data_IF_723919788150
#
_entry.id   IF_723919788150
#
_cell.length_a   1.000
_cell.length_b   1.000
_cell.length_c   1.000
_cell.angle_alpha   90.00
_cell.angle_beta   90.00
_cell.angle_gamma   90.00
#
_symmetry.space_group_name_H-M   'P 1'
#
loop_
_entity.id
_entity.type
_entity.pdbx_description
1 polymer ?
#
# COMPACT_ATOMS: atom_id res chain seq x y z
N UNK A 1 6.50 16.52 -0.56
CA UNK A 1 6.57 17.90 -0.86
C UNK A 1 5.55 18.39 -1.97
N UNK A 2 4.78 17.62 -2.13
CA UNK A 2 3.54 17.94 -3.67
C UNK A 2 4.85 17.64 -4.93
N UNK A 3 5.37 17.15 -4.91
CA UNK A 3 6.78 16.66 -6.05
C UNK A 3 6.30 14.98 -6.12
N UNK A 4 5.91 15.02 -7.76
CA UNK A 4 5.82 13.17 -7.88
C UNK A 4 6.84 12.32 -7.42
N UNK A 5 6.99 11.30 -6.97
CA UNK A 5 7.66 10.60 -6.70
C UNK A 5 7.63 9.04 -7.69
N UNK A 6 8.75 8.28 -7.53
CA UNK A 6 9.17 7.11 -8.45
C UNK A 6 8.23 5.61 -7.17
N UNK A 7 7.56 5.07 -7.86
CA UNK A 7 7.66 3.70 -7.26
C UNK A 7 7.92 2.47 -8.02
N UNK A 8 9.15 1.25 -8.01
CA UNK A 8 9.41 1.17 -9.21
C UNK A 8 9.38 -0.63 -8.45
N UNK A 9 8.71 -1.72 -9.39
CA UNK A 9 8.51 -2.84 -9.11
C UNK A 9 9.38 -3.28 -10.35
N UNK A 10 9.88 -4.80 -10.11
CA UNK A 10 11.14 -6.10 -10.65
C UNK A 10 10.61 -7.06 -10.75
N UNK A 11 10.91 -7.96 -11.26
CA UNK A 11 10.16 -9.03 -11.80
C UNK A 11 10.85 -10.10 -10.27
N UNK A 12 11.89 -10.32 -9.86
CA UNK A 12 12.08 -10.76 -8.82
C UNK A 12 11.66 -10.30 -7.31
N UNK A 13 10.30 -9.50 -7.44
CA UNK A 13 9.60 -9.03 -6.12
C UNK A 13 10.12 -8.13 -5.56
N UNK A 14 11.37 -7.45 -6.06
CA UNK A 14 11.54 -5.99 -5.50
C UNK A 14 10.88 -4.94 -6.10
N UNK A 15 10.27 -4.16 -4.82
CA UNK A 15 9.45 -2.84 -5.16
C UNK A 15 10.85 -1.67 -4.42
N UNK A 16 10.85 -0.44 -4.97
CA UNK A 16 11.62 0.74 -4.46
C UNK A 16 11.05 1.90 -4.78
N UNK A 17 11.12 2.68 -3.70
CA UNK A 17 10.83 4.12 -3.74
C UNK A 17 12.08 4.98 -3.75
N UNK A 18 11.75 5.94 -5.19
CA UNK A 18 13.09 6.93 -5.73
C UNK A 18 12.52 8.25 -4.87
N UNK A 19 12.51 8.75 -3.95
CA UNK A 19 11.94 10.48 -3.43
C UNK A 19 12.24 11.19 -4.29
N UNK A 20 11.84 12.27 -5.33
CA UNK A 20 11.63 13.19 -6.02
C UNK A 20 12.89 14.39 -4.81
N UNK A 21 14.03 14.88 -5.11
CA UNK A 21 14.53 15.60 -4.57
C UNK A 21 15.42 16.51 -5.83
N UNK A 22 14.33 16.38 -6.62
CA UNK A 22 14.27 17.68 -7.78
C UNK A 22 13.66 19.25 -7.02
N UNK A 23 13.90 20.11 -7.67
CA UNK A 23 13.57 21.59 -7.57
C UNK A 23 13.41 22.05 -8.84
N UNK A 24 13.08 23.78 -9.09
CA UNK A 24 12.71 24.64 -10.15
C UNK A 24 14.06 24.31 -11.01
N UNK A 25 14.52 23.27 -11.85
CA UNK A 25 15.50 23.86 -12.60
C UNK A 25 16.69 22.73 -12.70
N UNK A 26 16.16 21.52 -11.51
CA UNK A 26 17.10 20.38 -11.46
C UNK A 26 16.46 19.24 -11.36
N UNK A 27 16.36 17.94 -12.07
CA UNK A 27 15.26 17.03 -11.93
C UNK A 27 16.36 16.14 -10.49
N UNK A 28 16.25 15.32 -10.07
CA UNK A 28 16.93 14.78 -9.37
C UNK A 28 15.55 13.31 -8.39
N UNK A 29 16.57 12.14 -8.23
CA UNK A 29 15.95 11.39 -7.10
C UNK A 29 16.98 10.86 -6.60
N UNK A 30 16.36 10.53 -5.10
CA UNK A 30 17.28 9.80 -4.20
C UNK A 30 17.70 8.47 -4.35
N UNK A 31 18.58 8.05 -3.91
CA UNK A 31 18.47 6.33 -4.13
C UNK A 31 17.51 5.70 -3.64
N UNK A 32 17.28 4.75 -4.65
CA UNK A 32 15.91 3.69 -4.38
C UNK A 32 16.14 3.35 -2.74
N UNK A 33 14.66 3.39 -1.93
CA UNK A 33 14.85 2.27 -0.91
C UNK A 33 13.98 1.26 -0.98
N UNK A 34 14.27 -0.11 -0.49
CA UNK A 34 13.29 -0.88 -0.51
C UNK A 34 12.13 -1.38 0.11
N UNK A 35 11.37 -1.58 -0.28
CA UNK A 35 9.83 -1.83 0.17
C UNK A 35 9.89 -3.24 1.05
N UNK A 36 9.28 -3.38 2.59
CA UNK A 36 9.68 -4.19 2.82
C UNK A 36 8.23 -5.08 2.82
N UNK A 37 8.09 -5.66 1.93
CA UNK A 37 6.62 -6.67 1.67
C UNK A 37 6.82 -8.35 1.67
N UNK A 38 6.15 -9.16 2.30
CA UNK A 38 5.63 -10.58 2.29
C UNK A 38 6.02 -10.77 0.47
N UNK A 39 6.98 -11.91 0.76
CA UNK A 39 7.60 -12.67 -0.63
C UNK A 39 6.39 -12.34 -1.52
N UNK A 40 6.54 -11.62 -2.77
CA UNK A 40 5.70 -12.00 -3.94
C UNK A 40 6.93 -11.91 -5.24
N UNK A 41 6.05 -12.68 -6.61
CA UNK A 41 6.63 -12.41 -8.11
C UNK A 41 5.86 -11.48 -8.84
N UNK A 42 6.79 -11.44 -9.98
CA UNK A 42 6.66 -10.05 -10.69
C UNK A 42 5.22 -9.50 -10.07
N UNK A 43 5.62 -8.44 -9.68
CA UNK A 43 4.34 -7.23 -8.67
C UNK A 43 4.73 -6.52 -10.43
N UNK A 44 3.23 -5.96 -10.23
CA UNK A 44 3.20 -4.45 -11.04
C UNK A 44 2.33 -4.08 -9.99
N UNK A 45 3.07 -2.21 -9.77
CA UNK A 45 2.45 -1.34 -9.07
C UNK A 45 0.95 -0.83 -9.76
N UNK A 46 0.19 -0.65 -8.71
CA UNK A 46 -1.25 0.26 -8.79
C UNK A 46 -1.34 0.77 -8.46
N UNK A 47 -1.57 2.00 -8.42
CA UNK A 47 -2.11 3.11 -7.72
C UNK A 47 -3.14 3.69 -8.15
N UNK A 48 -4.57 3.62 -6.83
CA UNK A 48 -5.79 3.73 -7.16
C UNK A 48 -6.66 3.69 -5.76
N UNK A 49 -7.51 4.83 -5.71
CA UNK A 49 -8.68 4.54 -4.89
C UNK A 49 -8.98 3.36 -4.82
N UNK A 50 -9.33 2.62 -4.29
CA UNK A 50 -9.36 1.55 -3.75
C UNK A 50 -10.88 1.14 -2.94
N UNK A 51 -10.89 1.72 -1.94
CA UNK A 51 -12.04 1.64 -1.37
C UNK A 51 -12.75 2.59 -0.95
N UNK A 52 -12.90 3.23 -1.86
CA UNK A 52 -13.77 4.61 -2.43
C UNK A 52 -14.05 5.93 -1.74
N UNK A 53 -12.39 6.13 -0.61
CA UNK A 53 -12.26 7.20 0.47
C UNK A 53 -11.94 8.32 -0.32
N UNK A 54 -11.76 8.55 -1.22
CA UNK A 54 -10.61 9.72 -1.80
C UNK A 54 -9.43 10.09 -1.57
N UNK A 55 -8.66 9.00 -1.39
CA UNK A 55 -7.03 9.04 -1.14
C UNK A 55 -6.54 7.75 -2.42
N UNK A 56 -5.29 7.59 -2.57
CA UNK A 56 -5.05 6.63 -3.55
C UNK A 56 -4.19 5.80 -2.65
N UNK A 57 -4.35 4.52 -2.66
CA UNK A 57 -4.26 2.95 -2.22
C UNK A 57 -2.72 2.40 -3.29
N UNK A 58 -1.97 1.32 -2.39
CA UNK A 58 -1.27 0.75 -3.12
C UNK A 58 -1.71 -0.36 -3.49
N UNK A 59 -1.63 -1.25 -4.85
CA UNK A 59 -2.08 -2.60 -4.68
C UNK A 59 -0.75 -3.09 -5.71
N UNK A 60 -0.50 -3.91 -5.15
CA UNK A 60 0.52 -5.12 -5.72
C UNK A 60 0.08 -6.18 -6.08
N UNK A 61 -0.53 -6.56 -7.24
CA UNK A 61 -0.75 -7.44 -8.03
C UNK A 61 0.20 -8.38 -8.79
N UNK A 62 0.61 -9.71 -8.09
CA UNK A 62 1.45 -10.63 -8.34
C UNK A 62 0.96 -12.32 -8.78
N UNK A 63 2.42 -13.26 -9.80
CA UNK A 63 1.91 -14.38 -9.97
C UNK A 63 1.73 -15.38 -8.52
N UNK A 64 1.89 -14.77 -7.31
CA UNK A 64 1.65 -15.47 -6.44
C UNK A 64 0.31 -15.43 -5.13
N UNK A 65 -0.36 -13.98 -5.76
CA UNK A 65 -1.16 -13.30 -4.81
C UNK A 65 -0.69 -11.85 -5.03
N UNK A 66 -1.28 -10.79 -4.18
CA UNK A 66 -1.44 -9.40 -3.76
C UNK A 66 -0.96 -9.16 -2.46
N UNK A 67 -0.36 -7.82 -2.73
CA UNK A 67 -0.30 -6.73 -1.58
C UNK A 67 -1.07 -6.07 -1.82
N UNK A 68 -1.58 -5.36 -0.82
CA UNK A 68 -2.24 -4.22 -0.33
C UNK A 68 -1.91 -3.34 0.77
N UNK A 69 -1.82 -2.22 0.43
CA UNK A 69 -1.58 -0.99 1.41
C UNK A 69 -2.69 0.01 0.98
N UNK A 70 -3.23 0.27 2.09
CA UNK A 70 -4.34 1.27 2.47
C UNK A 70 -3.69 2.41 2.88
N UNK A 71 -3.90 3.04 1.78
CA UNK A 71 -3.41 4.59 2.92
C UNK A 71 -3.26 5.11 3.46
N UNK A 72 -5.02 5.54 4.19
CA UNK A 72 -5.80 5.63 5.14
C UNK A 72 -5.59 4.91 6.66
N UNK A 73 -4.91 3.72 6.12
CA UNK A 73 -4.18 2.55 7.77
C UNK A 73 -2.92 3.25 8.06
N UNK A 74 -2.17 3.77 7.05
CA UNK A 74 -0.88 4.38 6.99
C UNK A 74 -0.36 5.28 8.15
N UNK A 75 -2.11 6.64 7.83
CA UNK A 75 -2.06 7.95 8.60
C UNK A 75 -2.81 7.19 9.91
N UNK A 76 -4.41 7.04 9.73
CA UNK A 76 -5.12 6.87 11.32
C UNK A 76 -4.71 5.37 11.33
N UNK A 77 -4.09 4.38 11.20
CA UNK A 77 -3.91 3.06 12.20
C UNK A 77 -5.26 2.35 12.47
N UNK A 78 -4.88 1.47 13.39
CA UNK A 78 -6.51 0.58 13.78
C UNK A 78 -7.58 1.11 14.22
N UNK A 79 -8.37 1.28 13.85
CA UNK A 79 -9.41 2.03 14.76
C UNK A 79 -9.95 1.09 16.27
N UNK A 80 -10.21 1.71 16.96
CA UNK A 80 -11.40 0.39 18.31
C UNK A 80 -11.84 0.23 17.88
N UNK A 81 -12.56 -1.07 17.44
CA UNK A 81 -13.47 -1.63 17.41
C UNK A 81 -14.53 -1.47 18.81
N UNK A 82 -15.84 -1.53 18.38
CA UNK A 82 -16.69 -1.50 19.92
C UNK A 82 -17.62 -2.62 19.30
N UNK A 83 -17.57 -3.92 20.37
CA UNK A 83 -18.41 -4.86 20.61
C UNK A 83 -19.89 -4.32 20.68
N UNK A 84 -20.50 -4.30 19.40
CA UNK A 84 -22.02 -3.37 19.38
C UNK A 84 -23.17 -4.94 20.10
N UNK A 85 -23.43 -5.75 19.70
CA UNK A 85 -24.13 -7.10 20.64
C UNK A 85 -23.33 -8.04 19.89
N UNK A 86 -23.63 -9.38 20.62
CA UNK A 86 -22.98 -10.89 20.65
C UNK A 86 -24.51 -11.49 21.23
N UNK A 87 -24.66 -12.34 20.06
CA UNK A 87 -25.80 -13.07 20.28
C UNK A 87 -25.37 -14.56 20.26
N UNK A 88 -25.35 -15.46 21.25
CA UNK A 88 -25.14 -16.90 21.73
C UNK A 88 -26.17 -17.84 20.87
N UNK A 89 -26.30 -18.60 20.08
CA UNK A 89 -27.11 -19.69 19.21
C UNK A 89 -27.80 -20.28 20.78
N UNK A 90 -29.34 -20.12 20.11
CA UNK A 90 -30.12 -20.90 21.84
C UNK A 90 -29.24 -22.64 21.60
N UNK A 91 -29.30 -23.15 22.60
CA UNK A 91 -28.63 -24.71 23.18
C UNK A 91 -30.27 -25.06 22.81
N UNK A 92 -29.94 -26.10 21.55
CA UNK A 92 -31.18 -27.10 21.08
C UNK A 92 -30.50 -28.31 21.86
N UNK A 93 -31.76 -28.67 23.00
CA UNK A 93 -31.72 -29.66 23.77
C UNK A 93 -32.40 -30.74 23.71
#
# INVERSE_FOLDING_TARGET
DGWPDIIASAANGRVQVFLNTGNEGATGFASGQDVELPPIIQPRTIMVDLNGDGDEDLYLPSTQGACFVERSFLEGGYATAKLIRLEKSPKVE
#
